data_IF_842239888028
#
_entry.id   IF_842239888028
#
_cell.length_a   1.000
_cell.length_b   1.000
_cell.length_c   1.000
_cell.angle_alpha   90.00
_cell.angle_beta   90.00
_cell.angle_gamma   90.00
#
_symmetry.space_group_name_H-M   'P 1'
#
loop_
_entity.id
_entity.type
_entity.pdbx_description
1 polymer ?
#
# COMPACT_ATOMS: atom_id res chain seq x y z
N UNK A 1 12.39 19.52 11.09
CA UNK A 1 12.38 19.40 10.17
C UNK A 1 11.42 19.92 9.45
N UNK A 2 11.19 20.38 8.15
CA UNK A 2 9.73 21.09 7.94
C UNK A 2 9.10 19.58 6.93
N UNK A 3 8.50 18.96 6.89
CA UNK A 3 7.30 18.08 6.31
C UNK A 3 7.99 18.42 4.97
N UNK A 4 8.46 17.57 4.70
CA UNK A 4 8.55 16.90 2.75
C UNK A 4 7.94 16.09 2.45
N UNK A 5 6.94 16.18 1.40
CA UNK A 5 6.10 15.30 1.14
C UNK A 5 6.89 13.88 -0.10
N UNK A 6 7.50 15.01 -0.44
CA UNK A 6 8.39 13.89 -1.82
C UNK A 6 9.46 13.08 -1.13
N UNK A 7 10.32 13.73 0.22
CA UNK A 7 11.38 12.74 1.13
C UNK A 7 10.47 12.85 2.72
N UNK A 8 9.67 12.14 3.04
CA UNK A 8 8.58 12.38 3.99
C UNK A 8 9.51 11.48 5.21
N UNK A 9 10.14 12.05 6.16
CA UNK A 9 11.45 11.09 7.31
C UNK A 9 10.15 10.01 7.79
N UNK A 10 10.68 8.70 7.86
CA UNK A 10 10.65 7.61 8.41
C UNK A 10 9.29 7.68 9.72
N UNK A 11 9.46 9.14 10.69
CA UNK A 11 8.12 9.11 11.64
C UNK A 11 6.94 9.87 10.69
N UNK A 12 6.89 10.37 9.97
CA UNK A 12 5.70 10.57 8.78
C UNK A 12 4.87 9.10 8.14
N UNK A 13 5.59 8.45 8.09
CA UNK A 13 5.21 6.59 7.63
C UNK A 13 4.15 6.33 7.68
N UNK A 14 2.87 6.78 6.84
CA UNK A 14 1.38 5.96 6.98
C UNK A 14 1.53 5.16 7.74
N UNK A 15 2.21 3.71 7.30
CA UNK A 15 2.45 2.57 8.24
C UNK A 15 2.45 2.20 9.73
N UNK A 16 3.24 3.60 10.49
CA UNK A 16 3.25 4.19 11.46
C UNK A 16 1.99 4.58 12.57
N UNK A 17 1.38 5.43 11.52
CA UNK A 17 -0.10 6.01 11.90
C UNK A 17 -1.16 5.31 12.93
N UNK A 18 -1.68 5.96 12.93
CA UNK A 18 -2.54 5.16 14.68
C UNK A 18 -3.60 6.15 14.67
N UNK A 19 -5.05 5.27 14.55
CA UNK A 19 -6.49 6.33 14.09
C UNK A 19 -6.92 6.02 16.10
N UNK A 20 -7.11 6.81 16.77
CA UNK A 20 -7.79 6.89 18.30
C UNK A 20 -8.63 7.06 18.41
N UNK A 21 -9.24 7.89 17.38
CA UNK A 21 -10.78 8.47 17.51
C UNK A 21 -11.51 8.52 16.23
N UNK A 22 -12.15 7.97 16.11
CA UNK A 22 -12.93 8.16 15.07
C UNK A 22 -14.74 7.14 15.01
N UNK A 23 -15.66 8.36 14.53
CA UNK A 23 -16.99 7.55 14.30
C UNK A 23 -16.90 6.31 13.38
N UNK A 24 -17.48 5.05 14.05
CA UNK A 24 -17.50 3.60 12.58
C UNK A 24 -16.18 2.98 12.93
N UNK A 25 -14.99 3.47 13.19
CA UNK A 25 -13.89 2.57 13.02
C UNK A 25 -13.96 1.75 13.94
N UNK A 26 -13.69 0.81 14.05
CA UNK A 26 -13.99 -0.73 14.72
C UNK A 26 -12.46 -0.71 16.39
N UNK A 27 -13.72 -0.66 17.38
CA UNK A 27 -12.80 0.19 18.97
C UNK A 27 -11.92 -0.83 19.18
N UNK A 28 -11.81 -2.12 18.95
CA UNK A 28 -10.87 -3.12 19.21
C UNK A 28 -9.17 -3.15 18.42
N UNK A 29 -9.80 -2.01 17.32
CA UNK A 29 -8.61 -1.78 16.34
C UNK A 29 -7.99 -0.24 17.01
N UNK A 30 -8.63 0.36 17.81
CA UNK A 30 -7.75 1.76 18.23
C UNK A 30 -6.55 1.25 19.05
N UNK A 31 -5.99 2.05 18.48
CA UNK A 31 -4.50 2.32 18.73
C UNK A 31 -3.59 1.61 17.62
N UNK A 32 -3.94 0.75 17.12
CA UNK A 32 -3.35 0.02 15.86
C UNK A 32 -2.86 0.40 15.09
N UNK A 33 -1.40 0.36 14.52
CA UNK A 33 -0.74 0.73 13.35
C UNK A 33 -1.19 0.66 12.29
N UNK A 34 -1.47 1.83 11.41
CA UNK A 34 -1.75 1.03 10.16
C UNK A 34 -1.07 -0.25 9.18
N UNK A 35 0.08 -0.11 9.45
CA UNK A 35 0.93 -1.63 9.09
C UNK A 35 -0.03 -2.70 9.29
N UNK A 36 -0.43 -2.88 10.55
CA UNK A 36 -1.24 -3.69 11.19
C UNK A 36 -2.32 -4.61 10.63
N UNK A 37 -3.15 -3.28 9.87
CA UNK A 37 -4.60 -2.91 9.30
C UNK A 37 -4.54 -3.40 8.12
N UNK A 38 -3.42 -2.96 6.94
CA UNK A 38 -3.82 -2.94 5.59
C UNK A 38 -1.75 -3.11 5.07
N UNK A 39 -1.52 -4.01 5.36
CA UNK A 39 0.00 -4.61 4.91
C UNK A 39 -0.33 -6.15 4.53
N UNK A 40 0.87 -6.57 3.96
CA UNK A 40 0.79 -8.10 3.27
C UNK A 40 1.04 -8.86 4.66
N UNK A 41 1.31 -8.50 5.49
CA UNK A 41 1.54 -9.18 7.26
C UNK A 41 0.14 -8.80 7.51
N UNK A 42 -0.47 -7.93 7.44
CA UNK A 42 -2.28 -7.78 8.00
C UNK A 42 -3.20 -8.87 7.03
N UNK A 43 -3.19 -9.20 5.85
CA UNK A 43 -3.79 -10.26 4.98
C UNK A 43 -3.30 -11.66 5.42
N UNK A 44 -1.88 -11.89 5.49
CA UNK A 44 -1.39 -13.11 6.06
C UNK A 44 -2.10 -13.34 7.40
N UNK A 45 -2.06 -12.45 8.22
CA UNK A 45 -2.67 -12.74 9.82
C UNK A 45 -4.81 -12.99 9.09
N UNK A 46 -4.50 -12.08 8.37
CA UNK A 46 -6.22 -12.24 8.07
C UNK A 46 -6.53 -13.95 7.45
N UNK A 47 -5.50 -13.74 6.36
CA UNK A 47 -5.83 -15.40 5.80
C UNK A 47 -5.75 -16.83 7.46
N UNK A 48 -4.69 -16.52 7.66
CA UNK A 48 -4.71 -17.51 8.84
C UNK A 48 -6.10 -17.69 9.71
N UNK A 49 -6.39 -16.44 10.51
CA UNK A 49 -7.85 -16.51 10.70
C UNK A 49 -9.26 -16.78 10.41
N UNK A 50 -9.06 -17.01 8.92
CA UNK A 50 -10.07 -17.37 8.10
C UNK A 50 -10.17 -18.67 7.43
N UNK A 51 -8.75 -19.08 7.91
CA UNK A 51 -8.14 -20.68 6.69
C UNK A 51 -9.15 -21.51 6.41
N UNK A 52 -10.36 -21.53 7.36
CA UNK A 52 -11.21 -22.60 7.50
C UNK A 52 -12.22 -21.90 6.33
N UNK A 53 -12.58 -21.25 6.51
CA UNK A 53 -13.81 -20.03 5.49
C UNK A 53 -13.00 -20.07 3.58
N UNK A 54 -12.19 -19.95 3.98
CA UNK A 54 -11.26 -19.56 2.45
C UNK A 54 -10.95 -21.29 2.34
N UNK A 55 -11.22 -22.36 2.87
CA UNK A 55 -10.30 -23.29 2.31
C UNK A 55 -9.04 -23.11 2.01
N UNK A 56 -7.71 -23.05 2.71
CA UNK A 56 -6.66 -22.87 2.35
C UNK A 56 -5.84 -23.66 3.46
N UNK A 57 -5.64 -24.46 3.65
CA UNK A 57 -4.73 -25.55 4.58
C UNK A 57 -2.95 -24.71 4.94
N UNK A 58 -3.25 -24.80 6.38
CA UNK A 58 -1.78 -24.32 7.08
C UNK A 58 -0.70 -24.59 5.66
N UNK A 59 -0.86 -25.54 5.95
CA UNK A 59 0.81 -26.39 4.78
C UNK A 59 0.68 -25.78 3.33
N UNK A 60 -0.06 -24.98 3.19
CA UNK A 60 0.09 -24.43 1.62
C UNK A 60 1.42 -23.60 1.55
N UNK A 61 2.44 -23.64 1.15
CA UNK A 61 3.39 -23.26 0.24
C UNK A 61 3.57 -21.66 0.57
N UNK A 62 2.28 -21.03 -0.02
CA UNK A 62 1.76 -20.02 -0.75
C UNK A 62 0.38 -19.29 -0.37
N UNK A 63 0.60 -18.83 1.09
CA UNK A 63 -1.24 -18.09 1.52
C UNK A 63 -1.76 -16.92 0.75
N UNK A 64 -0.86 -16.38 -0.09
CA UNK A 64 -1.23 -15.04 -0.69
C UNK A 64 -1.80 -15.63 -2.14
N UNK A 65 -1.45 -16.55 -2.60
CA UNK A 65 -1.36 -17.63 -4.47
C UNK A 65 -2.51 -18.10 -3.89
N UNK A 66 -2.49 -18.82 -2.82
CA UNK A 66 -4.21 -19.46 -3.01
C UNK A 66 -5.45 -18.60 -2.12
N UNK A 67 -5.02 -17.46 -1.88
CA UNK A 67 -5.79 -16.53 -1.40
C UNK A 67 -6.32 -15.89 -2.09
N UNK A 68 -5.24 -15.17 -3.61
CA UNK A 68 -5.84 -14.86 -4.85
C UNK A 68 -6.55 -15.39 -5.82
N UNK A 69 -6.07 -16.69 -5.58
CA UNK A 69 -6.95 -17.63 -6.48
C UNK A 69 -8.92 -18.08 -5.78
N UNK A 70 -8.85 -17.95 -4.47
CA UNK A 70 -10.20 -18.07 -3.56
C UNK A 70 -10.88 -16.97 -3.90
N UNK A 71 -10.23 -15.54 -4.03
CA UNK A 71 -10.48 -14.31 -4.26
C UNK A 71 -11.16 -14.18 -5.53
N UNK A 72 -10.54 -14.62 -6.64
CA UNK A 72 -11.16 -14.57 -8.23
C UNK A 72 -11.70 -16.02 -8.26
N UNK A 73 -12.27 -16.57 -7.77
CA UNK A 73 -13.14 -17.30 -7.59
C UNK A 73 -14.63 -17.20 -6.92
N UNK A 74 -14.32 -15.61 -6.44
CA UNK A 74 -15.52 -15.55 -5.95
C UNK A 74 -15.69 -16.02 -4.47
N UNK A 75 -14.40 -16.29 -3.45
CA UNK A 75 -14.62 -16.97 -2.03
C UNK A 75 -15.75 -15.56 -1.22
N UNK A 76 -16.50 -15.63 -0.44
CA UNK A 76 -17.12 -14.52 0.50
C UNK A 76 -15.98 -14.04 1.35
N UNK A 77 -15.53 -15.19 2.10
CA UNK A 77 -14.69 -15.24 2.98
C UNK A 77 -13.22 -13.87 2.32
N UNK A 78 -12.72 -14.21 1.27
CA UNK A 78 -11.45 -13.54 0.65
C UNK A 78 -12.21 -12.08 0.22
N UNK A 79 -13.37 -12.15 -0.15
CA UNK A 79 -14.27 -10.79 -0.52
C UNK A 79 -14.23 -9.93 0.93
N UNK A 80 -14.46 -10.37 1.70
CA UNK A 80 -15.09 -10.02 2.89
C UNK A 80 -13.59 -9.38 3.69
N UNK A 81 -12.73 -10.31 3.50
CA UNK A 81 -10.80 -9.72 3.89
C UNK A 81 -10.80 -8.31 3.06
N UNK A 82 -10.62 -8.60 1.59
CA UNK A 82 -10.16 -7.25 0.94
C UNK A 82 -11.39 -5.83 1.26
N UNK A 83 -12.65 -6.36 0.98
CA UNK A 83 -13.57 -5.08 1.75
C UNK A 83 -13.03 -4.58 3.11
N UNK A 84 -12.91 -5.51 4.44
CA UNK A 84 -12.28 -5.13 6.09
C UNK A 84 -11.20 -4.42 5.91
N UNK A 85 -10.41 -4.40 4.69
CA UNK A 85 -9.06 -3.55 4.59
C UNK A 85 -9.06 -2.59 4.04
N UNK A 86 -9.95 -2.45 3.01
CA UNK A 86 -10.70 -1.20 2.26
C UNK A 86 -10.95 -0.18 3.13
N UNK A 87 -12.14 -0.45 3.65
CA UNK A 87 -12.69 -0.06 4.93
C UNK A 87 -11.69 0.68 6.28
N UNK A 88 -10.67 -0.03 6.68
CA UNK A 88 -9.72 0.57 7.25
C UNK A 88 -8.78 1.46 6.63
N UNK A 89 -8.43 1.00 5.65
CA UNK A 89 -7.83 2.59 4.22
C UNK A 89 -8.71 3.32 4.07
N UNK A 90 -9.98 3.28 4.32
CA UNK A 90 -10.91 4.72 3.96
C UNK A 90 -10.39 5.51 5.27
N UNK A 91 -10.87 4.67 6.26
CA UNK A 91 -10.72 5.36 7.98
C UNK A 91 -9.18 6.19 7.81
N UNK A 92 -8.37 5.68 7.55
CA UNK A 92 -7.23 6.32 7.97
C UNK A 92 -7.23 7.58 6.92
N UNK A 93 -7.60 7.74 5.73
CA UNK A 93 -7.92 8.57 4.30
C UNK A 93 -9.03 10.00 5.68
N UNK A 94 -9.83 9.79 6.00
CA UNK A 94 -11.13 10.41 7.01
C UNK A 94 -9.99 10.64 8.19
N UNK A 95 -9.35 9.99 9.02
CA UNK A 95 -8.80 10.65 9.80
C UNK A 95 -7.25 11.54 9.88
N UNK A 96 -6.40 11.36 8.28
CA UNK A 96 -5.75 12.06 7.63
C UNK A 96 -6.09 13.42 7.01
N UNK A 97 -7.60 13.23 6.66
CA UNK A 97 -8.05 14.40 5.68
C UNK A 97 -8.36 15.68 6.67
N UNK A 98 -8.99 14.87 8.09
CA UNK A 98 -9.74 15.66 9.11
C UNK A 98 -9.02 16.45 10.00
N UNK A 99 -8.24 15.50 10.47
CA UNK A 99 -6.95 15.71 11.89
C UNK A 99 -7.40 15.69 12.81
N UNK A 100 -8.37 15.52 13.12
CA UNK A 100 -9.54 15.74 14.21
C UNK A 100 -8.21 15.61 15.75
N UNK A 101 -9.01 16.49 16.67
CA UNK A 101 -8.26 16.79 17.90
C UNK A 101 -7.04 15.86 18.52
N UNK A 102 -7.71 14.79 18.63
CA UNK A 102 -7.24 13.49 19.37
C UNK A 102 -6.20 12.23 18.74
N UNK A 103 -6.29 12.70 17.59
CA UNK A 103 -6.01 11.78 16.33
C UNK A 103 -4.24 13.04 16.49
N UNK A 104 -4.69 14.01 15.98
CA UNK A 104 -3.19 15.33 16.16
C UNK A 104 -2.58 14.96 17.61
N UNK A 105 -2.89 15.14 18.80
CA UNK A 105 -2.55 14.63 20.33
C UNK A 105 -1.66 13.71 20.40
N UNK A 106 -2.42 12.52 19.89
CA UNK A 106 -1.72 10.83 19.91
C UNK A 106 -0.69 10.49 18.67
N UNK A 107 -0.71 11.50 17.79
CA UNK A 107 0.08 11.26 17.04
C UNK A 107 1.28 11.99 16.64
N UNK A 108 2.10 13.15 17.91
CA UNK A 108 2.25 14.24 18.01
C UNK A 108 3.65 14.56 17.20
N UNK A 109 4.20 12.80 17.08
CA UNK A 109 5.08 13.06 16.09
C UNK A 109 5.10 13.83 14.63
N UNK A 110 3.64 13.99 13.99
CA UNK A 110 3.52 14.76 12.89
C UNK A 110 3.15 16.07 13.24
N UNK A 111 3.91 17.05 12.53
CA UNK A 111 4.06 18.42 12.78
C UNK A 111 2.61 18.99 11.99
N UNK A 112 2.76 20.43 12.20
CA UNK A 112 1.33 21.03 11.60
C UNK A 112 1.34 21.24 10.00
N UNK A 113 2.58 20.34 9.07
CA UNK A 113 2.94 21.01 7.74
C UNK A 113 1.93 19.32 7.38
N UNK A 114 2.46 18.56 7.91
CA UNK A 114 1.91 17.20 7.79
C UNK A 114 0.65 17.46 7.57
N UNK A 115 0.01 17.82 8.81
CA UNK A 115 -1.62 17.62 9.19
C UNK A 115 -2.27 18.46 7.51
N UNK A 116 -1.43 19.62 7.58
CA UNK A 116 -1.74 20.65 6.59
C UNK A 116 -1.64 20.17 5.24
N UNK A 117 -0.78 19.54 5.40
CA UNK A 117 -0.99 18.57 3.49
C UNK A 117 -1.76 17.61 3.37
N UNK A 118 -1.71 16.93 4.26
CA UNK A 118 -3.47 15.85 4.25
C UNK A 118 -4.46 16.37 3.99
N UNK A 119 -4.71 17.57 4.89
CA UNK A 119 -6.05 18.00 4.42
C UNK A 119 -6.10 18.90 3.30
N UNK A 120 -5.13 18.54 2.19
CA UNK A 120 -5.73 19.57 1.19
C UNK A 120 -5.62 18.12 -0.10
N UNK A 121 -5.15 17.10 -0.02
CA UNK A 121 -5.12 15.70 -0.87
C UNK A 121 -6.51 15.28 -1.05
N UNK A 122 -6.87 15.53 -2.35
CA UNK A 122 -8.14 15.43 -2.80
C UNK A 122 -8.03 14.62 -4.13
N UNK A 123 -6.69 13.48 -4.18
CA UNK A 123 -6.56 12.74 -5.09
C UNK A 123 -5.78 11.53 -4.76
N UNK A 124 -5.95 10.15 -4.37
CA UNK A 124 -5.45 9.24 -4.06
C UNK A 124 -4.73 8.06 -5.06
N UNK A 125 -3.61 7.82 -5.48
CA UNK A 125 -3.36 6.79 -6.40
C UNK A 125 -2.83 5.81 -5.34
N UNK A 126 -3.29 4.61 -5.59
CA UNK A 126 -2.74 3.11 -4.94
C UNK A 126 -1.78 2.46 -6.09
N UNK A 127 -0.88 2.11 -5.30
CA UNK A 127 0.40 1.26 -5.92
C UNK A 127 0.32 0.12 -4.80
N UNK A 128 1.43 -0.66 -5.32
CA UNK A 128 2.15 -2.20 -4.63
C UNK A 128 1.45 -3.13 -5.18
N UNK A 129 2.14 -4.19 -4.92
CA UNK A 129 1.43 -5.62 -5.31
C UNK A 129 0.18 -6.12 -4.60
N UNK A 130 -0.35 -5.53 -3.95
CA UNK A 130 -1.52 -6.16 -3.26
C UNK A 130 -2.54 -5.37 -4.16
N UNK A 131 -2.16 -4.23 -4.54
CA UNK A 131 -3.00 -2.85 -5.40
C UNK A 131 -3.53 -3.65 -6.84
N UNK A 132 -2.93 -4.54 -6.99
CA UNK A 132 -3.17 -5.31 -8.42
C UNK A 132 -4.40 -5.88 -8.59
N UNK A 133 -5.57 -5.86 -9.80
CA UNK A 133 -6.40 -7.16 -9.65
C UNK A 133 -7.76 -7.37 -8.61
N UNK A 134 -8.41 -7.79 -8.71
CA UNK A 134 -9.88 -7.85 -7.63
C UNK A 134 -9.90 -7.20 -6.61
N UNK A 135 -8.46 -7.51 -5.48
CA UNK A 135 -8.09 -7.27 -4.69
C UNK A 135 -8.08 -5.92 -4.49
N UNK A 136 -7.81 -5.06 -5.32
CA UNK A 136 -7.44 -3.64 -5.07
C UNK A 136 -8.29 -2.91 -5.51
N UNK A 137 -9.22 -3.37 -6.56
CA UNK A 137 -10.58 -2.71 -6.30
C UNK A 137 -11.37 -3.28 -5.34
N UNK A 138 -12.05 -4.02 -5.13
CA UNK A 138 -12.80 -4.34 -3.65
C UNK A 138 -12.13 -3.24 -2.31
N UNK A 139 -10.48 -3.04 -2.29
CA UNK A 139 -9.98 -2.29 -1.10
C UNK A 139 -10.44 -1.15 -1.69
N UNK A 140 -10.64 -0.44 -2.87
CA UNK A 140 -10.57 0.54 -3.37
C UNK A 140 -12.21 1.26 -3.21
N UNK A 141 -13.37 -0.04 -3.61
CA UNK A 141 -14.70 0.22 -3.85
C UNK A 141 -15.26 0.58 -1.94
N UNK A 142 -14.65 -0.38 -1.16
CA UNK A 142 -14.67 -0.48 -0.50
C UNK A 142 -14.60 0.93 0.85
N UNK A 143 -12.98 1.35 0.77
CA UNK A 143 -12.62 2.68 0.92
C UNK A 143 -13.49 3.44 0.63
N UNK A 144 -13.81 4.12 -0.70
CA UNK A 144 -14.56 5.05 -1.10
C UNK A 144 -15.83 4.87 -0.50
N UNK A 145 -16.79 3.71 -0.16
CA UNK A 145 -17.77 3.89 0.76
C UNK A 145 -17.46 4.51 1.89
N UNK A 146 -16.40 4.40 2.62
CA UNK A 146 -16.08 4.93 3.80
C UNK A 146 -16.02 6.35 3.65
N UNK A 147 -15.05 6.68 3.04
CA UNK A 147 -15.23 8.46 2.50
C UNK A 147 -16.69 9.21 1.79
N UNK A 148 -17.25 8.40 1.73
CA UNK A 148 -18.78 8.85 1.33
C UNK A 148 -19.53 9.29 2.59
N UNK A 149 -19.74 7.99 3.26
CA UNK A 149 -20.44 7.97 5.06
C UNK A 149 -19.85 9.07 5.78
N UNK A 150 -18.96 9.47 5.08
CA UNK A 150 -17.98 10.72 6.26
C UNK A 150 -17.84 11.70 5.29
N UNK A 151 -18.57 12.09 4.21
CA UNK A 151 -18.41 13.30 3.45
C UNK A 151 -16.69 14.15 3.32
N UNK A 152 -16.20 12.89 2.93
CA UNK A 152 -14.74 13.29 2.16
C UNK A 152 -14.78 13.04 1.10
N UNK A 153 -14.48 13.59 0.25
CA UNK A 153 -14.40 14.02 -1.22
C UNK A 153 -12.73 13.81 -1.49
N UNK A 154 -12.41 12.63 -1.81
CA UNK A 154 -11.09 11.88 -1.98
C UNK A 154 -11.59 10.79 -3.33
N UNK A 155 -10.42 11.43 -3.99
CA UNK A 155 -11.02 10.37 -5.46
C UNK A 155 -10.19 9.38 -5.30
N UNK A 156 -10.30 8.03 -5.14
CA UNK A 156 -9.65 6.96 -5.18
C UNK A 156 -9.28 6.60 -6.70
N UNK A 157 -8.18 6.15 -6.90
CA UNK A 157 -7.59 5.13 -8.53
C UNK A 157 -6.61 4.05 -7.94
N UNK A 158 -6.56 3.26 -8.72
CA UNK A 158 -5.63 2.12 -8.89
C UNK A 158 -4.49 2.70 -10.01
N UNK A 159 -3.33 2.87 -9.37
CA UNK A 159 -2.69 3.03 -10.93
C UNK A 159 -2.63 2.28 -11.83
N UNK A 160 -2.50 2.68 -12.95
CA UNK A 160 -2.22 1.84 -14.12
C UNK A 160 -1.30 0.84 -14.39
N UNK A 161 -0.33 1.04 -13.43
CA UNK A 161 1.03 -0.49 -13.43
C UNK A 161 1.52 0.03 -11.95
N UNK A 162 0.26 -0.54 -10.88
CA UNK A 162 0.80 -0.72 -9.72
C UNK A 162 1.78 -1.18 -8.68
N UNK A 163 2.21 -2.55 -9.48
CA UNK A 163 3.02 -2.85 -8.94
C UNK A 163 4.42 -3.03 -9.17
N UNK A 164 4.26 -1.83 -10.52
CA UNK A 164 5.91 -1.09 -11.31
C UNK A 164 5.78 0.51 -10.93
N UNK A 165 5.00 1.20 -10.12
CA UNK A 165 5.20 2.30 -10.12
C UNK A 165 6.77 3.03 -9.39
N UNK A 166 7.49 2.35 -8.25
CA UNK A 166 8.81 2.22 -7.94
C UNK A 166 9.36 2.23 -9.20
N UNK A 167 9.61 1.67 -10.44
CA UNK A 167 10.36 1.47 -11.57
C UNK A 167 10.20 2.69 -12.17
N UNK A 168 8.94 2.95 -12.59
CA UNK A 168 8.42 3.51 -13.45
C UNK A 168 9.11 5.06 -13.10
N UNK A 169 9.07 5.42 -11.77
CA UNK A 169 9.31 6.41 -10.95
C UNK A 169 11.06 6.61 -11.62
N UNK A 170 11.61 5.57 -11.09
CA UNK A 170 12.99 5.87 -10.88
C UNK A 170 13.84 5.59 -12.60
N UNK A 171 13.04 5.20 -14.08
CA UNK A 171 12.90 5.70 -14.50
C UNK A 171 12.88 6.86 -15.97
N UNK A 172 11.71 7.62 -14.74
CA UNK A 172 11.76 9.01 -14.96
C UNK A 172 12.87 9.90 -14.84
N UNK A 173 13.33 8.90 -13.62
CA UNK A 173 14.84 10.33 -12.96
C UNK A 173 16.20 9.85 -13.33
N UNK A 174 16.66 8.88 -14.19
CA UNK A 174 17.70 8.62 -14.91
C UNK A 174 17.51 9.66 -16.11
N UNK A 175 18.65 10.62 -16.34
CA UNK A 175 18.77 11.35 -17.08
C UNK A 175 19.92 11.54 -17.88
N UNK A 176 20.85 10.20 -17.49
CA UNK A 176 22.42 10.05 -18.41
C UNK A 176 22.64 8.80 -19.48
N UNK A 177 22.04 9.40 -20.76
CA UNK A 177 22.53 8.13 -21.70
C UNK A 177 21.41 8.18 -22.43
N UNK A 178 21.41 7.33 -23.53
CA UNK A 178 20.03 6.43 -24.30
C UNK A 178 19.16 5.47 -23.48
N UNK A 179 20.20 4.84 -22.53
CA UNK A 179 19.56 3.51 -22.21
C UNK A 179 19.60 3.58 -20.98
N UNK A 180 19.08 2.87 -19.69
CA UNK A 180 19.32 2.67 -18.17
C UNK A 180 18.68 1.12 -18.04
N UNK A 181 18.55 0.39 -17.08
CA UNK A 181 18.00 -0.39 -15.77
C UNK A 181 17.63 0.19 -14.85
N UNK A 182 16.61 0.24 -14.57
CA UNK A 182 15.94 0.20 -13.77
C UNK A 182 15.74 -0.91 -12.88
N UNK A 183 15.74 -0.69 -11.86
CA UNK A 183 15.37 -1.68 -10.45
C UNK A 183 14.96 -1.26 -9.45
N UNK A 184 14.01 -2.36 -8.87
CA UNK A 184 13.21 -1.90 -7.39
C UNK A 184 13.50 -3.20 -6.22
N UNK A 185 14.69 -2.99 -5.90
CA UNK A 185 14.96 -4.57 -4.54
C UNK A 185 13.93 -4.19 -3.80
N UNK A 186 12.35 -4.96 -3.92
CA UNK A 186 11.90 -5.34 -2.51
C UNK A 186 12.28 -6.29 -1.94
N UNK A 187 11.72 -6.78 -0.71
CA UNK A 187 11.65 -7.72 0.34
C UNK A 187 10.97 -9.62 -0.04
N UNK A 188 10.44 -9.04 -1.81
CA UNK A 188 10.47 -10.67 -1.97
C UNK A 188 10.72 -11.33 -3.52
N UNK A 189 11.05 -9.90 -4.46
CA UNK A 189 11.00 -9.29 -5.60
C UNK A 189 11.86 -8.24 -5.88
N UNK A 190 13.17 -8.97 -6.46
CA UNK A 190 13.43 -7.60 -7.65
C UNK A 190 13.11 -7.49 -9.09
N UNK A 191 12.41 -6.00 -8.95
CA UNK A 191 11.55 -6.17 -10.20
C UNK A 191 12.31 -4.94 -10.90
N UNK A 192 12.39 -5.33 -12.73
CA UNK A 192 13.11 -4.91 -13.35
C UNK A 192 12.82 -4.36 -14.65
N UNK A 193 13.55 -3.46 -15.11
CA UNK A 193 12.54 -2.67 -16.42
C UNK A 193 14.07 -2.17 -17.31
N UNK A 194 13.95 -2.26 -18.60
CA UNK A 194 15.02 -1.19 -19.53
C UNK A 194 13.88 -0.36 -19.87
N UNK A 195 14.63 1.16 -19.58
CA UNK A 195 14.54 2.57 -19.85
C UNK A 195 15.26 3.05 -21.53
N UNK A 196 14.58 3.89 -22.42
CA UNK A 196 15.29 3.96 -23.45
C UNK A 196 15.11 6.02 -23.41
N UNK A 197 15.52 6.69 -23.60
CA UNK A 197 15.54 7.83 -23.57
C UNK A 197 16.02 8.84 -25.02
N UNK A 198 15.49 9.74 -25.16
CA UNK A 198 15.75 10.43 -26.27
C UNK A 198 16.44 11.81 -25.30
N UNK A 199 16.75 12.60 -26.42
CA UNK A 199 17.01 14.35 -25.72
C UNK A 199 15.49 15.04 -25.01
N UNK A 200 14.28 14.46 -25.53
CA UNK A 200 13.19 14.81 -25.18
C UNK A 200 12.63 13.70 -23.56
N UNK A 201 13.60 13.08 -23.29
CA UNK A 201 13.70 12.53 -22.42
C UNK A 201 13.03 10.51 -22.38
N UNK A 202 12.62 10.50 -21.59
CA UNK A 202 12.21 9.16 -21.42
C UNK A 202 11.03 8.66 -22.48
N UNK A 203 11.36 8.07 -23.28
CA UNK A 203 10.20 7.38 -24.25
C UNK A 203 9.68 6.12 -24.39
N UNK A 204 10.25 5.23 -23.69
CA UNK A 204 10.04 3.63 -23.44
C UNK A 204 10.53 3.37 -22.04
N UNK A 205 9.99 2.28 -22.05
CA UNK A 205 9.88 1.69 -20.28
C UNK A 205 9.42 0.12 -20.64
N UNK A 206 10.51 -0.65 -20.86
CA UNK A 206 10.37 -2.41 -20.98
C UNK A 206 10.05 -2.86 -19.83
N UNK A 207 9.07 -3.29 -19.44
CA UNK A 207 8.78 -4.27 -18.07
C UNK A 207 9.85 -5.86 -18.06
N UNK A 208 10.64 -6.07 -17.74
CA UNK A 208 11.51 -7.23 -17.81
C UNK A 208 10.65 -8.17 -15.91
N UNK A 209 10.97 -9.64 -16.60
CA UNK A 209 10.37 -10.74 -15.50
C UNK A 209 11.22 -10.24 -14.44
N UNK A 210 10.22 -10.18 -13.09
CA UNK A 210 10.85 -10.03 -11.71
C UNK A 210 11.42 -11.17 -10.94
N UNK A 211 12.85 -11.18 -10.43
CA UNK A 211 13.39 -12.19 -10.02
C UNK A 211 13.03 -12.10 -7.96
N UNK A 212 13.06 -13.46 -8.05
CA UNK A 212 13.17 -13.55 -6.62
C UNK A 212 14.51 -12.62 -5.47
N UNK A 213 13.88 -12.25 -4.64
CA UNK A 213 15.24 -12.09 -3.86
C UNK A 213 15.38 -13.34 -2.72
N UNK A 214 16.38 -13.78 -3.04
CA UNK A 214 17.07 -14.67 -2.36
C UNK A 214 18.22 -14.09 -1.42
N UNK A 215 17.55 -14.60 -0.08
CA UNK A 215 18.57 -14.00 1.47
C UNK A 215 19.34 -14.70 1.24
N UNK A 216 20.71 -15.23 0.63
CA UNK A 216 22.02 -15.76 1.14
C UNK A 216 22.53 -15.18 2.61
N UNK A 217 22.25 -15.94 3.46
CA UNK A 217 22.90 -15.62 5.02
C UNK A 217 24.17 -15.51 4.59
N UNK A 218 24.64 -14.34 4.67
CA UNK A 218 25.83 -14.09 4.87
C UNK A 218 26.54 -14.71 6.29
N UNK A 219 27.12 -15.69 6.15
CA UNK A 219 27.57 -16.42 6.99
C UNK A 219 29.29 -16.23 7.17
N UNK A 220 29.23 -15.06 7.84
CA UNK A 220 31.26 -14.05 8.02
C UNK A 220 32.14 -15.33 8.34
N UNK A 221 31.98 -16.86 7.82
CA UNK A 221 33.53 -17.51 8.36
C UNK A 221 34.77 -17.08 6.76
N UNK A 222 35.29 -15.63 7.60
CA UNK A 222 36.42 -16.06 6.66
C UNK A 222 37.69 -15.99 7.47
#
# INVERSE_FOLDING_TARGET
MTFDPAFPPTSNSLNRFKIWELTGFPPEKIGWAFYDLVSSAALTRAIEAHAEALAIAPTEDNLHTAYFQRLAGGNEAAVAIARQMGRCFGFLLVALKRGDALNREKNAEKDAAYWAYWSQVDTVYLGGGLADGDFGRLLVEAAQGVLEDHDIAIQLHIAIHPRHLGILGAARYVSTGQQAIALDFGGTLVKRARATYTASGLQHVELLPSLPVEFDLYTGEG
#
